data_IF_445018972489
#
_entry.id   IF_445018972489
#
_cell.length_a   1.000
_cell.length_b   1.000
_cell.length_c   1.000
_cell.angle_alpha   90.00
_cell.angle_beta   90.00
_cell.angle_gamma   90.00
#
_symmetry.space_group_name_H-M   'P 1'
#
loop_
_entity.id
_entity.type
_entity.pdbx_description
1 polymer ?
#
# COMPACT_ATOMS: atom_id res chain seq x y z
N UNK A 1 7.70 8.33 12.06
CA UNK A 1 7.70 7.25 11.02
C UNK A 1 8.31 7.19 9.79
N UNK A 2 9.14 6.03 10.28
CA UNK A 2 10.32 6.26 9.63
C UNK A 2 10.11 5.70 7.83
N UNK A 3 10.62 5.45 6.85
CA UNK A 3 10.47 5.16 5.54
C UNK A 3 10.81 3.88 5.43
N UNK A 4 11.64 3.30 6.07
CA UNK A 4 11.47 1.63 6.54
C UNK A 4 10.25 1.35 7.32
N UNK A 5 9.80 1.55 8.23
CA UNK A 5 8.54 1.32 8.57
C UNK A 5 7.27 1.34 7.82
N UNK A 6 7.25 2.59 6.94
CA UNK A 6 6.27 2.46 5.63
C UNK A 6 6.36 1.66 4.56
N UNK A 7 7.58 1.10 4.20
CA UNK A 7 8.06 0.35 3.33
C UNK A 7 7.19 -1.44 3.44
N UNK A 8 7.95 -1.43 5.12
CA UNK A 8 7.02 -2.88 5.68
C UNK A 8 5.54 -2.54 5.58
N UNK A 9 5.03 -1.62 5.56
CA UNK A 9 3.47 -1.69 5.86
C UNK A 9 3.03 -1.87 4.25
N UNK A 10 4.10 -1.12 3.78
CA UNK A 10 3.56 -0.98 1.78
C UNK A 10 3.49 -2.59 1.67
N UNK A 11 4.31 -3.41 1.98
CA UNK A 11 4.92 -5.15 1.37
C UNK A 11 3.87 -5.55 2.16
N UNK A 12 3.01 -5.64 3.64
CA UNK A 12 2.29 -6.21 4.10
C UNK A 12 0.74 -6.10 3.60
N UNK A 13 0.74 -4.95 3.15
CA UNK A 13 -0.67 -4.22 2.46
C UNK A 13 -0.49 -5.31 0.78
N UNK A 14 0.75 -4.93 0.25
CA UNK A 14 0.60 -5.57 -1.11
C UNK A 14 0.23 -7.07 -1.10
N UNK A 15 0.57 -8.06 0.03
CA UNK A 15 0.58 -9.35 0.27
C UNK A 15 -0.92 -9.44 0.40
N UNK A 16 -1.85 -8.59 1.44
CA UNK A 16 -3.22 -8.71 1.58
C UNK A 16 -3.80 -8.51 0.28
N UNK A 17 -3.51 -7.44 -0.91
CA UNK A 17 -3.70 -7.59 -1.96
C UNK A 17 -3.87 -8.51 -2.63
N UNK A 18 -2.68 -9.15 -2.97
CA UNK A 18 -2.55 -9.98 -3.84
C UNK A 18 -3.20 -11.41 -3.58
N UNK A 19 -3.71 -11.63 -1.82
CA UNK A 19 -4.50 -13.03 -1.54
C UNK A 19 -5.88 -12.41 -1.66
N UNK A 20 -6.28 -11.13 -1.37
CA UNK A 20 -7.74 -10.94 -1.49
C UNK A 20 -8.19 -10.94 -3.15
N UNK A 21 -7.16 -10.80 -4.27
CA UNK A 21 -7.13 -10.58 -5.41
C UNK A 21 -7.82 -12.80 -5.85
N UNK A 22 -6.28 -13.06 -4.94
CA UNK A 22 -6.78 -15.03 -5.12
C UNK A 22 -7.70 -15.63 -4.85
N UNK A 23 -8.05 -15.46 -3.84
CA UNK A 23 -9.57 -15.61 -2.88
C UNK A 23 -10.60 -15.84 -4.20
N UNK A 24 -10.59 -14.01 -4.46
CA UNK A 24 -12.08 -13.90 -5.08
C UNK A 24 -12.06 -13.96 -6.58
N UNK A 25 -10.61 -13.92 -7.24
CA UNK A 25 -10.63 -13.90 -8.79
C UNK A 25 -10.76 -13.12 -9.64
N UNK A 26 -11.51 -11.88 -8.54
CA UNK A 26 -11.85 -10.24 -9.59
C UNK A 26 -11.21 -9.29 -8.67
N UNK A 27 -10.23 -8.72 -9.30
CA UNK A 27 -9.58 -7.24 -8.92
C UNK A 27 -11.20 -6.32 -8.33
N UNK A 28 -12.56 -6.57 -9.26
CA UNK A 28 -13.44 -5.61 -9.07
C UNK A 28 -14.44 -6.27 -7.86
N UNK A 29 -14.08 -6.86 -7.03
CA UNK A 29 -14.59 -7.26 -5.45
C UNK A 29 -14.23 -5.89 -4.85
N UNK A 30 -15.15 -5.67 -3.92
CA UNK A 30 -15.10 -4.15 -3.13
C UNK A 30 -13.98 -4.07 -2.01
N UNK A 31 -13.76 -5.48 -1.53
CA UNK A 31 -12.75 -5.70 -0.65
C UNK A 31 -10.99 -5.26 -0.87
N UNK A 32 -11.04 -6.24 -2.78
CA UNK A 32 -9.86 -5.96 -3.20
C UNK A 32 -9.73 -4.52 -3.24
N UNK A 33 -10.94 -3.87 -3.97
CA UNK A 33 -10.64 -1.75 -4.10
C UNK A 33 -10.25 -1.49 -2.57
N UNK A 34 -10.92 -1.87 -1.25
CA UNK A 34 -10.69 -1.23 -0.81
C UNK A 34 -9.33 -1.57 -0.28
N UNK A 35 -9.15 -2.31 -0.18
CA UNK A 35 -7.59 -2.78 0.03
C UNK A 35 -6.57 -2.21 -0.53
N UNK A 36 -6.89 -2.02 -2.09
CA UNK A 36 -6.12 -1.19 -3.02
C UNK A 36 -5.71 0.16 -2.81
N UNK A 37 -7.11 0.61 -2.06
CA UNK A 37 -6.97 2.38 -1.61
C UNK A 37 -5.82 2.48 -0.21
N UNK A 38 -6.29 1.44 0.53
CA UNK A 38 -4.88 1.54 1.37
C UNK A 38 -3.89 1.64 1.38
N UNK A 39 -3.47 0.39 0.33
CA UNK A 39 -2.05 0.62 -0.33
C UNK A 39 -1.74 1.73 -0.93
N UNK A 40 -2.75 2.21 -1.83
CA UNK A 40 -2.36 3.29 -2.21
C UNK A 40 -1.70 5.02 -1.67
N UNK A 41 -2.89 4.54 -0.07
CA UNK A 41 -2.31 5.31 0.94
C UNK A 41 -1.07 5.75 1.69
N UNK A 42 -0.75 3.90 1.55
CA UNK A 42 0.67 3.79 2.47
C UNK A 42 1.91 4.22 1.08
N UNK A 43 1.75 4.26 -0.25
CA UNK A 43 2.61 4.75 -0.92
C UNK A 43 2.67 5.85 -0.86
N UNK A 44 1.68 6.83 -0.86
CA UNK A 44 1.59 8.53 -1.49
C UNK A 44 2.27 9.01 0.07
N UNK A 45 1.65 8.30 1.15
CA UNK A 45 2.92 8.46 2.73
C UNK A 45 4.21 8.47 2.58
N UNK A 46 4.46 7.15 2.15
CA UNK A 46 5.96 7.44 1.55
C UNK A 46 6.73 7.81 0.85
N UNK A 47 5.78 8.14 -0.23
CA UNK A 47 6.55 8.85 -0.93
C UNK A 47 6.25 10.56 -0.79
N UNK A 48 5.45 10.96 -0.21
CA UNK A 48 5.37 12.54 0.97
C UNK A 48 7.09 12.71 1.83
N UNK A 49 7.08 11.28 2.54
CA UNK A 49 8.45 11.12 3.50
C UNK A 49 9.83 11.39 2.67
N UNK A 50 9.69 10.45 1.74
CA UNK A 50 10.91 10.26 0.74
C UNK A 50 10.96 11.84 0.15
N UNK A 51 10.25 12.32 -0.69
CA UNK A 51 10.36 13.86 -1.10
C UNK A 51 11.07 15.02 -0.10
N UNK A 52 9.85 14.59 1.32
CA UNK A 52 10.86 15.79 2.06
C UNK A 52 11.81 15.65 2.69
N UNK A 53 12.38 14.25 2.64
CA UNK A 53 13.85 14.09 2.94
C UNK A 53 15.13 14.55 1.41
N UNK A 54 14.32 14.81 0.15
CA UNK A 54 14.93 15.04 -1.03
C UNK A 54 15.23 16.79 -1.05
N UNK A 55 14.43 17.44 -0.26
CA UNK A 55 14.47 18.81 -0.25
C UNK A 55 14.65 19.62 1.08
N UNK A 56 15.19 18.74 2.43
CA UNK A 56 15.45 19.03 3.06
C UNK A 56 17.28 18.77 3.21
#
# INVERSE_FOLDING_TARGET
MDCLELMSQIEEARQQLHRLQSEYGSLLHPEVIQQSVVLDGLINQYNRVKMKKLIN
#
